data_IF_917940894001
#
_entry.id   IF_917940894001
#
_cell.length_a   1.000
_cell.length_b   1.000
_cell.length_c   1.000
_cell.angle_alpha   90.00
_cell.angle_beta   90.00
_cell.angle_gamma   90.00
#
_symmetry.space_group_name_H-M   'P 1'
#
loop_
_entity.id
_entity.type
_entity.pdbx_description
1 polymer ?
#
# COMPACT_ATOMS: atom_id res chain seq x y z
N UNK A 1 -12.98 -8.98 8.44
CA UNK A 1 -11.48 -8.71 7.25
C UNK A 1 -10.68 -9.89 8.55
N UNK A 2 -10.59 -10.84 8.38
CA UNK A 2 -9.62 -11.86 8.85
C UNK A 2 -7.92 -11.02 8.50
N UNK A 3 -7.31 -11.66 9.49
CA UNK A 3 -6.06 -10.81 9.36
C UNK A 3 -4.99 -11.38 7.60
N UNK A 4 -5.03 -12.31 7.45
CA UNK A 4 -4.94 -13.23 6.13
C UNK A 4 -5.50 -12.15 5.05
N UNK A 5 -6.65 -11.74 4.66
CA UNK A 5 -7.08 -10.84 3.76
C UNK A 5 -6.67 -9.84 3.57
N UNK A 6 -6.26 -9.05 4.47
CA UNK A 6 -5.65 -7.85 4.80
C UNK A 6 -4.06 -7.83 3.98
N UNK A 7 -3.33 -8.92 4.77
CA UNK A 7 -2.14 -9.22 4.29
C UNK A 7 -2.03 -9.55 2.60
N UNK A 8 -2.59 -10.26 2.27
CA UNK A 8 -2.78 -10.73 0.68
C UNK A 8 -3.44 -9.43 0.03
N UNK A 9 -4.29 -8.24 0.71
CA UNK A 9 -4.87 -7.21 -0.56
C UNK A 9 -3.16 -6.48 -0.33
N UNK A 10 -2.69 -6.23 0.87
CA UNK A 10 -1.69 -5.85 1.31
C UNK A 10 -0.62 -5.95 -0.01
N UNK A 11 -0.62 -7.23 -0.35
CA UNK A 11 0.54 -7.59 -1.54
C UNK A 11 -0.18 -7.57 -2.64
N UNK A 12 -1.38 -7.48 -3.30
CA UNK A 12 -1.49 -7.47 -4.21
C UNK A 12 -1.43 -5.55 -4.52
N UNK A 13 -2.07 -4.18 -3.48
CA UNK A 13 -1.98 -2.91 -3.95
C UNK A 13 -0.06 -3.07 -4.12
N UNK A 14 0.55 -3.92 -3.43
CA UNK A 14 2.00 -3.86 -3.88
C UNK A 14 2.56 -3.87 -5.05
N UNK A 15 1.78 -4.98 -5.21
CA UNK A 15 2.31 -5.52 -7.11
C UNK A 15 1.44 -5.11 -8.21
N UNK A 16 0.64 -3.92 -7.83
CA UNK A 16 -0.26 -3.27 -8.66
C UNK A 16 -1.35 -4.10 -9.28
N UNK A 17 -1.65 -5.50 -9.03
CA UNK A 17 -2.33 -6.25 -9.33
C UNK A 17 -4.04 -6.18 -8.64
N UNK A 18 -4.32 -4.99 -8.27
CA UNK A 18 -5.41 -4.94 -7.57
C UNK A 18 -6.64 -4.91 -8.81
N UNK A 19 -7.74 -5.77 -8.57
CA UNK A 19 -8.67 -5.78 -10.31
C UNK A 19 -9.93 -6.01 -9.83
N UNK A 20 -10.50 -5.48 -10.98
CA UNK A 20 -12.08 -5.82 -10.54
C UNK A 20 -13.17 -6.96 -9.69
N UNK A 21 -11.88 -8.04 -9.42
CA UNK A 21 -12.10 -9.19 -8.86
C UNK A 21 -12.56 -8.60 -7.40
N UNK A 22 -11.42 -8.13 -6.48
CA UNK A 22 -10.90 -7.38 -5.99
C UNK A 22 -11.73 -6.30 -5.07
N UNK A 23 -12.12 -5.40 -6.54
CA UNK A 23 -13.09 -4.16 -6.47
C UNK A 23 -14.57 -4.30 -5.44
N UNK A 24 -15.14 -5.58 -6.70
CA UNK A 24 -16.09 -5.96 -6.57
C UNK A 24 -16.67 -6.72 -4.49
N UNK A 25 -15.15 -7.32 -4.32
CA UNK A 25 -15.09 -8.22 -3.10
C UNK A 25 -15.24 -6.81 -1.63
N UNK A 26 -14.06 -6.20 -2.15
CA UNK A 26 -13.66 -5.26 -0.94
C UNK A 26 -15.49 -4.63 -0.86
N UNK A 27 -16.04 -3.87 -2.18
CA UNK A 27 -17.42 -3.29 -2.11
C UNK A 27 -18.50 -4.23 -1.23
N UNK A 28 -18.93 -5.88 -1.51
CA UNK A 28 -19.55 -5.74 -1.24
C UNK A 28 -19.45 -5.96 0.83
N UNK A 29 -18.15 -6.16 0.80
CA UNK A 29 -17.75 -6.15 2.36
C UNK A 29 -18.45 -4.57 3.15
N UNK A 30 -17.92 -3.63 2.20
CA UNK A 30 -18.29 -2.27 2.89
C UNK A 30 -19.78 -2.01 2.51
N UNK A 31 -20.57 -2.60 1.77
CA UNK A 31 -21.94 -2.89 1.90
C UNK A 31 -22.27 -3.88 2.91
N UNK A 32 -21.97 -4.90 3.46
CA UNK A 32 -22.52 -5.73 4.71
C UNK A 32 -22.10 -4.32 5.95
N UNK A 33 -21.07 -3.76 6.04
CA UNK A 33 -21.15 -2.91 6.82
C UNK A 33 -22.40 -2.00 6.85
N UNK A 34 -22.25 -1.35 5.96
CA UNK A 34 -23.62 -0.63 5.53
C UNK A 34 -25.12 -0.72 6.12
N UNK A 35 -24.82 -2.20 5.91
CA UNK A 35 -26.78 -3.06 6.27
C UNK A 35 -26.47 -3.09 8.11
N UNK A 36 -25.53 -3.08 8.28
CA UNK A 36 -25.16 -2.95 10.01
C UNK A 36 -25.20 -1.60 10.40
N UNK A 37 -25.44 -0.40 9.48
CA UNK A 37 -25.52 0.65 10.06
C UNK A 37 -27.31 1.27 10.65
N UNK A 38 -27.96 0.08 10.55
CA UNK A 38 -29.08 -0.24 10.91
C UNK A 38 -28.86 -0.39 12.89
N UNK A 39 -27.92 -1.30 12.59
CA UNK A 39 -27.28 -0.97 14.68
C UNK A 39 -26.79 0.16 14.90
N UNK A 40 -25.78 0.39 13.98
CA UNK A 40 -25.44 2.26 14.55
C UNK A 40 -26.46 3.30 14.67
N UNK A 41 -27.37 3.33 13.81
CA UNK A 41 -28.21 3.86 14.02
C UNK A 41 -29.62 3.77 15.07
N UNK A 42 -28.87 2.70 16.40
CA UNK A 42 -29.53 2.38 17.56
C UNK A 42 -28.20 3.33 18.68
N UNK A 43 -27.29 3.53 18.39
CA UNK A 43 -26.13 4.51 19.33
C UNK A 43 -26.51 5.90 19.09
N UNK A 44 -26.83 6.20 20.77
CA UNK A 44 -26.77 7.73 20.33
C UNK A 44 -26.08 8.30 20.73
N UNK A 45 -25.70 9.65 20.01
CA UNK A 45 -24.56 10.73 19.81
C UNK A 45 -23.87 10.66 18.87
N UNK A 46 -23.61 9.80 17.40
CA UNK A 46 -22.65 9.42 16.64
C UNK A 46 -23.32 9.98 15.33
N UNK A 47 -23.25 10.98 15.02
CA UNK A 47 -23.64 11.18 13.69
C UNK A 47 -24.18 10.04 12.55
N UNK A 48 -25.37 9.83 12.30
CA UNK A 48 -25.59 8.71 11.31
C UNK A 48 -25.88 8.80 10.69
N UNK A 49 -24.83 7.77 9.19
CA UNK A 49 -25.04 7.91 8.29
C UNK A 49 -27.09 8.35 7.78
N UNK A 50 -27.24 8.49 7.02
CA UNK A 50 -28.79 8.89 7.00
C UNK A 50 -29.58 7.50 5.81
N UNK A 51 -30.71 6.98 6.27
CA UNK A 51 -31.00 5.61 5.67
C UNK A 51 -31.12 5.92 4.17
N UNK A 52 -31.26 6.94 3.80
CA UNK A 52 -31.19 7.60 2.57
C UNK A 52 -29.69 7.40 2.17
N UNK A 53 -29.03 7.79 2.60
CA UNK A 53 -27.33 7.11 1.92
C UNK A 53 -26.76 6.19 1.96
N UNK A 54 -27.78 5.22 3.05
CA UNK A 54 -27.25 3.63 2.74
C UNK A 54 -28.16 3.32 1.90
N UNK A 55 -29.18 3.33 1.52
CA UNK A 55 -29.74 2.97 -0.09
C UNK A 55 -29.14 3.36 -1.45
N UNK A 56 -29.03 4.16 -1.25
CA UNK A 56 -27.56 4.70 -2.37
C UNK A 56 -26.83 3.58 -2.37
N UNK A 57 -26.19 3.99 -1.24
CA UNK A 57 -25.16 2.61 -1.24
C UNK A 57 -25.21 1.13 -2.24
N UNK A 58 -26.41 0.78 -1.58
CA UNK A 58 -26.57 -0.39 -1.86
C UNK A 58 -27.28 -0.16 -3.61
N UNK A 59 -27.59 0.46 -4.11
CA UNK A 59 -28.18 0.68 -5.54
C UNK A 59 -27.08 0.36 -6.47
N UNK A 60 -25.71 1.30 -6.03
CA UNK A 60 -24.46 1.59 -6.07
C UNK A 60 -23.88 0.32 -6.10
N UNK A 61 -23.70 -0.67 -5.24
CA UNK A 61 -23.24 -1.75 -5.17
C UNK A 61 -23.75 -2.66 -6.32
N UNK A 62 -25.35 -2.37 -6.13
CA UNK A 62 -25.76 -3.57 -7.43
C UNK A 62 -25.04 -2.93 -8.90
N UNK A 63 -25.04 -1.92 -9.38
CA UNK A 63 -24.86 -1.48 -10.07
C UNK A 63 -22.93 -1.62 -10.56
N UNK A 64 -22.14 -1.59 -9.85
CA UNK A 64 -21.01 -2.17 -9.76
C UNK A 64 -21.07 -3.62 -9.65
N UNK A 65 -22.07 -5.10 -9.11
CA UNK A 65 -21.94 -5.75 -9.44
C UNK A 65 -22.70 -6.43 -10.93
N UNK A 66 -23.68 -5.76 -11.30
CA UNK A 66 -23.99 -5.88 -12.85
C UNK A 66 -22.94 -5.94 -13.99
N UNK A 67 -22.04 -4.39 -13.80
CA UNK A 67 -21.04 -3.90 -14.61
C UNK A 67 -20.40 -5.74 -14.79
N UNK A 68 -19.48 -5.32 -13.12
CA UNK A 68 -18.71 -6.58 -13.43
C UNK A 68 -18.84 -7.71 -14.22
N UNK A 69 -20.26 -8.24 -13.65
CA UNK A 69 -20.85 -9.08 -14.08
C UNK A 69 -20.93 -9.63 -15.74
N UNK A 70 -20.75 -8.67 -16.31
CA UNK A 70 -20.93 -8.05 -18.06
C UNK A 70 -19.91 -8.44 -18.60
N UNK A 71 -18.37 -8.47 -17.48
CA UNK A 71 -17.03 -8.14 -17.89
C UNK A 71 -16.57 -9.98 -18.46
N UNK A 72 -15.56 -9.87 -19.27
CA UNK A 72 -14.97 -11.17 -19.43
C UNK A 72 -13.79 -11.56 -18.51
N UNK A 73 -13.46 -12.97 -18.04
CA UNK A 73 -12.34 -12.96 -16.99
C UNK A 73 -11.41 -11.79 -17.48
N UNK A 74 -10.79 -11.72 -18.67
CA UNK A 74 -9.74 -10.72 -19.11
C UNK A 74 -9.53 -9.91 -18.46
N UNK A 75 -10.70 -9.12 -19.31
CA UNK A 75 -11.13 -7.69 -18.79
C UNK A 75 -11.14 -7.38 -17.40
N UNK A 76 -12.07 -8.43 -16.60
CA UNK A 76 -11.69 -8.32 -14.64
C UNK A 76 -10.23 -8.43 -14.29
N UNK A 77 -9.12 -8.92 -14.93
CA UNK A 77 -8.06 -9.27 -14.06
C UNK A 77 -6.95 -8.25 -14.70
N UNK A 78 -7.59 -7.55 -16.04
CA UNK A 78 -6.73 -6.51 -16.64
C UNK A 78 -8.18 -5.00 -17.22
N UNK A 79 -7.99 -4.24 -15.82
CA UNK A 79 -8.32 -3.12 -16.18
C UNK A 79 -7.94 -2.11 -17.16
N UNK A 80 -7.25 -2.41 -17.42
CA UNK A 80 -6.69 -1.40 -18.35
C UNK A 80 -7.06 -1.98 -19.78
N UNK A 81 -7.37 -3.24 -19.84
CA UNK A 81 -8.13 -3.33 -21.07
C UNK A 81 -9.51 -2.52 -21.66
N UNK A 82 -10.45 -2.31 -20.57
CA UNK A 82 -11.67 -1.47 -20.56
C UNK A 82 -11.20 -0.46 -20.64
N UNK A 83 -9.74 0.42 -20.01
CA UNK A 83 -9.22 1.84 -20.05
C UNK A 83 -9.23 2.30 -21.21
N UNK A 84 -8.64 1.62 -22.10
CA UNK A 84 -8.11 1.59 -23.97
C UNK A 84 -8.93 1.12 -24.39
N UNK A 85 -10.31 0.54 -24.54
CA UNK A 85 -11.24 0.33 -25.53
C UNK A 85 -12.44 0.64 -25.24
N UNK A 86 -12.95 1.50 -26.08
CA UNK A 86 -14.52 2.07 -26.01
C UNK A 86 -15.11 0.56 -26.39
N UNK A 87 -14.81 -0.01 -27.11
CA UNK A 87 -15.74 -0.71 -27.47
C UNK A 87 -16.26 -2.20 -26.60
N UNK A 88 -15.36 -2.40 -26.02
CA UNK A 88 -15.36 -2.93 -24.65
C UNK A 88 -16.74 -2.64 -23.36
N UNK A 89 -15.95 -1.41 -23.07
CA UNK A 89 -17.12 -0.85 -22.46
C UNK A 89 -18.24 -0.76 -22.86
N UNK A 90 -18.39 -0.22 -24.29
CA UNK A 90 -20.12 -0.21 -24.67
C UNK A 90 -20.29 -1.75 -24.59
N UNK A 91 -19.76 -2.63 -25.01
CA UNK A 91 -20.60 -4.34 -24.65
C UNK A 91 -20.71 -4.62 -23.37
N UNK A 92 -20.07 -4.33 -22.68
CA UNK A 92 -20.40 -4.40 -21.10
C UNK A 92 -21.44 -3.48 -20.42
N UNK A 93 -21.36 -2.36 -20.89
CA UNK A 93 -22.73 -1.35 -20.10
C UNK A 93 -24.52 -2.36 -21.29
N UNK A 94 -24.37 -2.25 -22.58
CA UNK A 94 -25.03 -3.05 -22.86
C UNK A 94 -25.59 -4.49 -22.59
N UNK A 95 -24.55 -5.00 -22.11
CA UNK A 95 -25.05 -6.16 -21.28
C UNK A 95 -25.32 -6.25 -19.40
N UNK A 96 -24.66 -5.32 -19.17
CA UNK A 96 -25.33 -4.84 -17.88
C UNK A 96 -26.20 -3.87 -17.74
N UNK A 97 -27.10 -3.88 -18.70
CA UNK A 97 -28.08 -2.25 -18.85
C UNK A 97 -27.87 -1.26 -18.42
N UNK A 98 -26.57 -0.56 -18.50
CA UNK A 98 -25.79 0.62 -18.23
C UNK A 98 -25.36 1.68 -19.29
N UNK A 99 -25.25 2.83 -19.02
CA UNK A 99 -24.43 3.50 -20.21
C UNK A 99 -23.11 3.49 -20.07
N UNK A 100 -22.33 3.58 -21.36
CA UNK A 100 -21.14 3.56 -21.69
C UNK A 100 -20.06 4.41 -20.69
N UNK A 101 -20.75 5.71 -20.15
CA UNK A 101 -20.30 6.56 -19.42
C UNK A 101 -20.04 6.13 -18.05
N UNK A 102 -21.30 5.28 -17.35
CA UNK A 102 -21.13 4.60 -16.17
C UNK A 102 -20.41 3.69 -16.01
N UNK A 103 -19.62 3.16 -16.88
CA UNK A 103 -18.55 1.81 -17.38
C UNK A 103 -17.31 2.71 -17.21
N UNK A 104 -17.39 3.71 -17.70
CA UNK A 104 -15.97 4.56 -17.86
C UNK A 104 -15.69 5.00 -16.77
N UNK A 105 -16.73 5.72 -15.50
CA UNK A 105 -16.88 6.21 -14.37
C UNK A 105 -16.25 5.09 -13.29
N UNK A 106 -16.83 4.06 -13.71
CA UNK A 106 -16.57 2.31 -12.63
C UNK A 106 -14.84 2.29 -12.91
N UNK A 107 -14.21 2.05 -14.04
CA UNK A 107 -12.86 1.71 -14.82
C UNK A 107 -12.12 3.34 -13.37
N UNK A 108 -12.55 4.44 -13.66
CA UNK A 108 -11.66 5.25 -13.12
C UNK A 108 -11.50 5.41 -11.40
N UNK A 109 -12.37 5.09 -10.91
CA UNK A 109 -13.14 4.96 -9.53
C UNK A 109 -11.78 3.60 -9.03
N UNK A 110 -11.75 2.76 -9.64
CA UNK A 110 -10.81 1.79 -9.65
C UNK A 110 -9.33 1.75 -9.73
N UNK A 111 -8.83 2.56 -10.91
CA UNK A 111 -7.90 3.61 -11.18
C UNK A 111 -7.78 4.38 -9.96
N UNK A 112 -8.80 5.80 -9.67
CA UNK A 112 -8.16 6.44 -8.45
C UNK A 112 -7.93 5.72 -7.17
N UNK A 113 -8.25 4.51 -6.41
CA UNK A 113 -8.33 4.24 -5.58
C UNK A 113 -6.51 3.16 -5.83
N UNK A 114 -6.68 2.62 -6.69
CA UNK A 114 -5.09 2.21 -6.94
C UNK A 114 -3.89 3.51 -6.87
N UNK A 115 -4.35 4.29 -7.13
CA UNK A 115 -3.21 5.39 -6.94
C UNK A 115 -3.19 5.89 -5.72
N UNK A 116 -4.55 6.27 -4.61
CA UNK A 116 -4.69 6.56 -3.33
C UNK A 116 -4.01 5.35 -2.52
N UNK A 117 -3.95 3.77 -3.20
CA UNK A 117 -3.80 2.64 -2.05
C UNK A 117 -2.09 2.97 -2.00
N UNK A 118 -1.35 2.87 -3.17
CA UNK A 118 -0.19 3.26 -3.84
C UNK A 118 0.56 4.32 -3.13
N UNK A 119 -0.16 5.72 -2.96
CA UNK A 119 0.64 7.00 -2.00
C UNK A 119 0.17 6.11 -0.66
N UNK A 120 -0.81 5.75 0.17
CA UNK A 120 -0.68 5.33 1.20
C UNK A 120 0.37 4.53 1.76
N UNK A 121 0.55 3.54 1.02
CA UNK A 121 1.62 2.51 0.98
C UNK A 121 3.08 3.60 0.75
N UNK A 122 3.25 4.52 -0.03
CA UNK A 122 4.32 5.01 -0.07
C UNK A 122 4.23 5.92 1.28
N UNK A 123 3.68 6.24 1.61
CA UNK A 123 4.02 7.07 2.71
C UNK A 123 3.69 6.50 3.83
N UNK A 124 3.42 5.22 4.17
CA UNK A 124 3.65 4.11 5.32
C UNK A 124 5.34 3.24 4.98
N UNK A 125 5.98 3.39 3.95
CA UNK A 125 6.94 2.53 4.06
C UNK A 125 7.81 4.14 3.76
N UNK A 126 7.49 5.22 3.59
CA UNK A 126 8.80 6.78 3.79
C UNK A 126 8.31 6.51 5.21
N UNK A 127 7.72 6.87 6.33
CA UNK A 127 7.27 7.06 7.81
C UNK A 127 8.07 5.50 8.37
N UNK A 128 7.96 3.98 8.08
CA UNK A 128 9.20 3.15 8.29
C UNK A 128 10.27 3.73 8.15
N UNK A 129 10.99 4.02 6.74
CA UNK A 129 12.35 4.37 6.14
C UNK A 129 12.87 5.49 7.66
N UNK A 130 11.57 6.81 7.70
CA UNK A 130 12.35 7.34 8.28
C UNK A 130 12.52 7.15 9.71
N UNK A 131 11.92 6.23 10.35
CA UNK A 131 11.73 5.86 11.62
C UNK A 131 12.56 4.73 11.84
N UNK A 132 13.30 4.20 10.67
CA UNK A 132 14.41 3.38 11.11
C UNK A 132 15.80 4.34 10.84
N UNK A 133 15.65 5.29 9.57
CA UNK A 133 16.71 5.91 10.03
C UNK A 133 16.88 7.56 11.26
N UNK A 134 15.60 7.50 12.09
CA UNK A 134 15.71 7.98 13.50
C UNK A 134 16.78 6.90 14.42
N UNK A 135 16.35 5.59 13.99
CA UNK A 135 17.30 4.62 15.45
C UNK A 135 18.47 4.78 14.66
N UNK A 136 18.77 4.48 13.43
CA UNK A 136 19.80 5.02 13.01
C UNK A 136 20.52 5.90 13.02
N UNK A 137 19.83 7.19 13.46
CA UNK A 137 20.68 8.51 13.65
C UNK A 137 20.85 8.99 14.98
N UNK A 138 20.53 8.16 16.17
CA UNK A 138 20.30 8.05 17.39
C UNK A 138 21.46 7.08 18.13
N UNK A 139 21.53 5.85 17.27
CA UNK A 139 22.56 5.31 17.58
C UNK A 139 24.01 5.57 16.94
N UNK A 140 23.84 6.31 15.65
CA UNK A 140 25.10 7.24 15.55
C UNK A 140 25.69 8.36 16.46
N UNK A 141 24.70 9.12 16.70
CA UNK A 141 24.65 9.92 17.75
C UNK A 141 25.08 9.26 19.24
N UNK A 142 24.65 8.47 19.48
CA UNK A 142 25.10 7.71 20.50
C UNK A 142 27.26 6.97 20.12
N UNK A 143 26.87 6.69 19.58
CA UNK A 143 28.57 6.30 19.36
C UNK A 143 29.63 7.86 19.03
N UNK A 144 28.40 9.26 18.97
CA UNK A 144 29.49 10.44 18.50
C UNK A 144 30.17 10.83 20.35
N UNK A 145 29.26 9.99 21.45
CA UNK A 145 29.18 10.83 22.56
C UNK A 145 30.99 9.94 23.25
N UNK A 146 31.86 9.68 22.56
CA UNK A 146 32.99 9.31 22.97
C UNK A 146 33.90 10.71 22.76
N UNK A 147 33.96 11.37 23.93
CA UNK A 147 35.04 12.65 23.60
C UNK A 147 36.15 12.65 22.97
N UNK A 148 36.81 13.20 21.98
CA UNK A 148 38.26 13.41 21.40
C UNK A 148 39.01 13.37 22.17
N UNK A 149 39.87 12.60 22.55
CA UNK A 149 41.03 12.49 23.29
C UNK A 149 40.93 12.02 25.57
N UNK A 150 41.49 11.25 25.55
CA UNK A 150 42.52 10.53 26.16
C UNK A 150 42.22 9.15 26.87
N UNK A 151 42.67 8.63 25.93
CA UNK A 151 43.59 7.09 25.91
C UNK A 151 44.92 6.80 25.54
N UNK A 152 44.99 7.34 26.65
CA UNK A 152 47.05 6.98 26.83
C UNK A 152 47.31 5.49 26.99
N UNK A 153 47.12 4.66 25.46
CA UNK A 153 47.28 3.66 25.48
C UNK A 153 49.06 3.14 25.41
N UNK A 154 49.50 3.09 26.50
CA UNK A 154 51.10 2.66 26.66
C UNK A 154 51.44 1.30 25.66
N UNK A 155 51.47 2.15 24.38
CA UNK A 155 52.75 1.18 23.54
C UNK A 155 53.86 0.62 24.24
N UNK A 156 54.44 -0.61 24.34
CA UNK A 156 55.69 -1.26 24.58
C UNK A 156 55.71 -1.53 23.07
N UNK A 157 56.95 -0.73 22.70
CA UNK A 157 57.86 -1.84 21.39
C UNK A 157 59.52 -1.38 21.85
N UNK A 158 60.15 -2.21 22.32
CA UNK A 158 61.09 -2.43 21.92
C UNK A 158 62.06 -2.43 20.23
N UNK A 159 62.71 -1.50 19.84
CA UNK A 159 63.77 -1.42 19.13
C UNK A 159 64.53 -0.34 19.32
N UNK A 160 65.32 -0.02 19.15
CA UNK A 160 67.11 1.14 18.82
C UNK A 160 68.23 -0.17 19.55
N UNK A 161 69.07 -0.16 18.77
CA UNK A 161 70.03 0.56 17.35
C UNK A 161 70.66 -0.41 16.37
N UNK A 162 70.23 0.24 15.31
CA UNK A 162 70.90 -0.40 14.32
C UNK A 162 72.35 0.38 13.80
N UNK A 163 73.75 -0.77 13.61
CA UNK A 163 74.78 -0.33 12.81
C UNK A 163 76.03 0.24 13.62
N UNK A 164 77.01 -1.01 14.41
CA UNK A 164 78.47 -0.73 13.93
C UNK A 164 78.51 -2.05 12.68
N UNK A 165 79.03 -1.54 11.33
CA UNK A 165 80.33 -1.28 10.48
C UNK A 165 81.30 -3.04 11.16
N UNK A 166 81.50 -4.15 10.80
CA UNK A 166 82.78 -3.97 9.95
C UNK A 166 83.01 -5.56 9.75
N UNK A 167 83.49 -5.79 8.71
CA UNK A 167 84.50 -7.01 8.78
C UNK A 167 83.75 -8.17 8.12
N UNK A 168 83.87 -8.29 6.74
CA UNK A 168 84.70 -9.20 5.92
C UNK A 168 85.11 -10.87 5.98
N UNK A 169 84.87 -11.62 4.84
CA UNK A 169 85.84 -13.00 4.18
C UNK A 169 84.60 -14.28 5.51
N UNK A 170 84.41 -15.27 4.33
CA UNK A 170 84.36 -16.58 4.43
C UNK A 170 83.38 -17.45 4.61
#
# INVERSE_FOLDING_TARGET
MRQEEAVELQKKIMSAKFDFNDFLKQSQNVAKMGSMSRVVGMIPGMNRLTPAQIREAEKRLAFVESMINAMTAEERVKPELLAESQERRIRVAEESGKTEQEVSQLVAQLFQMRAQMQKLMGMVQGQEAIAGMGDLMDSLKADEKAPPGTARRKRRHGKLRQRDMDAVLS
#
